data_IF_134319699345
#
_entry.id   IF_134319699345
#
_cell.length_a   1.000
_cell.length_b   1.000
_cell.length_c   1.000
_cell.angle_alpha   90.00
_cell.angle_beta   90.00
_cell.angle_gamma   90.00
#
_symmetry.space_group_name_H-M   'P 1'
#
loop_
_entity.id
_entity.type
_entity.pdbx_description
1 polymer ?
#
# COMPACT_ATOMS: atom_id res chain seq x y z
N UNK A 1 3.23 -18.16 10.03
CA UNK A 1 3.35 -17.30 10.81
C UNK A 1 2.52 -16.95 11.18
N UNK A 2 2.67 -15.92 12.55
CA UNK A 2 1.78 -16.14 13.58
C UNK A 2 1.35 -14.82 13.44
N UNK A 3 -0.10 -14.69 14.05
CA UNK A 3 -0.66 -13.28 14.40
C UNK A 3 0.14 -12.43 15.55
N UNK A 4 0.01 -11.17 15.30
CA UNK A 4 0.78 -10.31 16.07
C UNK A 4 -0.22 -9.27 17.08
N UNK A 5 -0.43 -9.41 18.31
CA UNK A 5 -1.56 -8.77 18.98
C UNK A 5 -1.17 -7.27 18.69
N UNK A 6 -0.20 -6.31 18.72
CA UNK A 6 0.13 -4.67 18.65
C UNK A 6 -0.11 -4.29 17.11
N UNK A 7 -0.60 -5.69 16.33
CA UNK A 7 -0.56 -5.60 14.96
C UNK A 7 -1.72 -4.89 13.94
N UNK A 8 -1.82 -3.65 13.88
CA UNK A 8 -3.54 -3.13 13.72
C UNK A 8 -4.09 -3.86 12.16
N UNK A 9 -3.07 -4.05 11.47
CA UNK A 9 -3.28 -5.20 10.75
C UNK A 9 -3.72 -6.70 10.54
N UNK A 10 -3.38 -7.51 11.56
CA UNK A 10 -3.33 -8.70 11.83
C UNK A 10 -4.84 -8.91 12.86
N UNK A 11 -5.13 -7.44 13.71
CA UNK A 11 -6.58 -7.42 14.02
C UNK A 11 -7.11 -6.03 13.64
N UNK A 12 -7.76 -6.12 12.12
CA UNK A 12 -7.79 -4.53 11.54
C UNK A 12 -9.93 -4.62 12.18
N UNK A 13 -10.09 -5.65 12.85
CA UNK A 13 -11.50 -5.56 13.49
C UNK A 13 -11.38 -5.00 15.01
N UNK A 14 -10.28 -4.36 15.03
CA UNK A 14 -9.98 -4.16 16.82
C UNK A 14 -10.10 -2.19 16.40
N UNK A 15 -10.05 -1.89 15.46
CA UNK A 15 -9.73 -0.21 14.89
C UNK A 15 -11.27 -0.26 14.27
N UNK A 16 -12.02 0.50 14.81
CA UNK A 16 -13.52 0.87 14.57
C UNK A 16 -13.50 1.94 13.25
N UNK A 17 -11.98 2.15 13.04
CA UNK A 17 -11.91 3.09 11.99
C UNK A 17 -11.30 2.50 10.67
N UNK A 18 -11.19 1.29 10.65
CA UNK A 18 -10.81 0.31 9.78
C UNK A 18 -11.30 -0.49 9.12
N UNK A 19 -11.96 -0.35 7.99
CA UNK A 19 -12.85 -0.96 7.19
C UNK A 19 -12.64 -2.38 6.38
N UNK A 20 -12.91 -3.32 6.49
CA UNK A 20 -12.69 -4.66 5.87
C UNK A 20 -13.63 -4.32 4.60
N UNK A 21 -13.27 -3.99 3.58
CA UNK A 21 -14.32 -3.99 2.30
C UNK A 21 -14.49 -4.63 1.15
N UNK A 22 -13.14 -5.89 0.43
CA UNK A 22 -13.57 -6.94 0.51
C UNK A 22 -12.56 -7.95 1.18
N UNK A 23 -12.59 -9.01 1.11
CA UNK A 23 -11.67 -10.86 1.59
C UNK A 23 -11.63 -11.97 1.03
N UNK A 24 -10.52 -12.54 0.63
CA UNK A 24 -10.29 -13.63 0.30
C UNK A 24 -9.91 -14.71 1.18
N UNK A 25 -9.79 -15.71 1.28
CA UNK A 25 -9.42 -16.80 2.01
C UNK A 25 -7.95 -16.22 2.62
N UNK A 26 -6.94 -15.29 2.16
CA UNK A 26 -5.58 -15.18 2.97
C UNK A 26 -5.44 -13.70 2.70
N UNK A 27 -6.10 -13.17 2.14
CA UNK A 27 -6.42 -11.23 2.06
C UNK A 27 -7.56 -10.88 2.70
N UNK A 28 -7.29 -9.35 2.50
CA UNK A 28 -8.39 -8.26 3.21
C UNK A 28 -7.61 -6.80 2.30
N UNK A 29 -8.86 -6.30 1.46
CA UNK A 29 -8.80 -4.81 1.42
C UNK A 29 -9.78 -4.23 2.19
N UNK A 30 -8.72 -2.89 2.61
CA UNK A 30 -8.61 -2.28 4.01
C UNK A 30 -8.71 -0.72 3.69
N UNK A 31 -9.87 0.08 4.06
CA UNK A 31 -10.00 1.29 3.86
C UNK A 31 -9.95 1.81 5.56
N UNK A 32 -9.11 2.76 5.51
CA UNK A 32 -9.15 3.99 6.96
C UNK A 32 -9.87 5.01 6.69
N UNK A 33 -10.59 5.01 7.90
CA UNK A 33 -11.57 6.36 7.94
C UNK A 33 -10.46 7.44 7.57
N UNK A 34 -9.78 7.81 8.76
CA UNK A 34 -8.89 9.25 8.38
C UNK A 34 -8.10 9.50 6.78
N UNK A 35 -7.89 8.09 6.02
CA UNK A 35 -7.41 8.25 4.83
C UNK A 35 -8.62 8.78 3.89
N UNK A 36 -10.28 9.07 4.21
CA UNK A 36 -10.98 9.09 3.34
C UNK A 36 -11.15 10.05 2.98
N UNK A 37 -10.84 11.30 3.98
CA UNK A 37 -10.75 12.72 3.54
C UNK A 37 -9.44 13.67 2.85
N UNK A 38 -8.52 12.44 3.08
CA UNK A 38 -6.85 13.16 1.94
C UNK A 38 -7.23 12.68 0.62
N UNK A 39 -7.67 11.31 0.40
CA UNK A 39 -7.92 10.62 -1.27
C UNK A 39 -9.15 9.82 -1.16
N UNK A 40 -10.19 9.89 -1.07
CA UNK A 40 -11.06 9.09 -1.32
C UNK A 40 -10.94 8.21 -1.75
N UNK A 41 -11.51 6.53 -1.05
CA UNK A 41 -10.84 5.44 -1.84
C UNK A 41 -9.83 5.07 -1.68
N UNK A 42 -8.65 5.64 -0.94
CA UNK A 42 -7.23 5.15 -0.51
C UNK A 42 -7.50 3.87 0.59
N UNK A 43 -6.52 2.67 0.03
CA UNK A 43 -6.87 1.76 0.67
C UNK A 43 -5.90 1.04 0.44
N UNK A 44 -5.35 -0.36 1.07
CA UNK A 44 -4.51 -1.53 1.05
C UNK A 44 -4.78 -2.52 1.18
N UNK A 45 -4.11 -3.31 0.20
CA UNK A 45 -4.42 -5.02 0.05
C UNK A 45 -3.06 -5.87 1.34
N UNK A 46 -3.67 -6.35 2.19
CA UNK A 46 -2.96 -7.41 3.13
C UNK A 46 -3.21 -8.78 3.92
N UNK A 47 -2.36 -9.57 3.86
CA UNK A 47 -2.52 -10.73 3.94
C UNK A 47 -2.93 -11.03 5.28
N UNK A 48 -4.18 -11.76 5.29
CA UNK A 48 -4.70 -12.29 7.16
C UNK A 48 -3.58 -12.67 7.94
N UNK A 49 -2.66 -13.31 7.57
CA UNK A 49 -0.74 -13.67 8.09
C UNK A 49 -0.30 -12.97 8.09
N UNK A 50 0.72 -12.76 9.36
CA UNK A 50 1.31 -11.64 9.54
C UNK A 50 2.77 -12.04 9.03
N UNK A 51 2.83 -11.09 7.41
CA UNK A 51 3.90 -11.56 6.64
C UNK A 51 4.80 -9.71 6.59
N UNK A 52 6.00 -10.00 6.91
CA UNK A 52 6.53 -8.44 6.84
C UNK A 52 6.92 -7.79 6.03
N UNK A 53 6.64 -8.17 4.66
CA UNK A 53 7.68 -7.98 3.15
C UNK A 53 6.65 -8.64 2.57
N UNK A 54 6.03 -8.12 1.61
CA UNK A 54 5.54 -8.59 -0.18
C UNK A 54 6.49 -10.06 -0.35
N UNK A 55 8.11 -10.24 0.08
CA UNK A 55 8.87 -11.17 -0.56
C UNK A 55 8.90 -12.56 0.55
N UNK A 56 7.56 -12.38 1.36
CA UNK A 56 7.33 -13.55 2.51
C UNK A 56 5.68 -13.98 1.91
N UNK A 57 5.23 -13.20 0.77
CA UNK A 57 3.93 -13.53 0.18
C UNK A 57 4.35 -15.24 -0.44
N UNK A 58 3.20 -15.94 0.29
CA UNK A 58 2.95 -17.50 -0.74
C UNK A 58 2.24 -16.97 -1.43
N UNK A 59 2.23 -17.76 -2.85
CA UNK A 59 1.86 -18.13 -4.03
C UNK A 59 0.49 -17.62 -4.45
N UNK A 60 -0.21 -18.07 -2.93
CA UNK A 60 -1.64 -18.02 -2.44
C UNK A 60 -2.00 -16.62 -2.71
N UNK A 61 -1.27 -16.21 -1.30
CA UNK A 61 -1.67 -14.61 -0.83
C UNK A 61 -1.41 -13.67 -2.03
N UNK A 62 -0.10 -14.11 -2.94
CA UNK A 62 0.34 -13.02 -4.43
C UNK A 62 -1.34 -13.26 -5.46
N UNK A 63 -1.51 -14.67 -5.57
CA UNK A 63 -2.83 -14.39 -6.37
C UNK A 63 -4.25 -13.86 -6.01
N UNK A 64 -3.98 -13.65 -4.91
CA UNK A 64 -5.34 -13.14 -3.89
C UNK A 64 -5.40 -11.93 -3.78
N UNK A 65 -3.59 -11.37 -3.66
CA UNK A 65 -3.70 -10.13 -3.58
C UNK A 65 -3.63 -9.24 -4.93
N UNK A 66 -3.89 -10.13 -6.29
CA UNK A 66 -4.11 -9.55 -7.60
C UNK A 66 -5.94 -9.65 -7.92
N UNK A 67 -6.70 -10.46 -7.22
CA UNK A 67 -7.72 -10.43 -7.24
C UNK A 67 -8.88 -9.20 -6.50
N UNK A 68 -8.52 -9.12 -5.07
CA UNK A 68 -8.55 -8.10 -4.54
C UNK A 68 -8.13 -6.71 -5.26
N UNK A 69 -7.14 -6.67 -6.03
CA UNK A 69 -6.86 -5.39 -6.63
C UNK A 69 -7.69 -5.03 -7.77
N UNK A 70 -8.23 -6.56 -8.39
CA UNK A 70 -9.50 -6.03 -9.74
C UNK A 70 -10.65 -5.65 -9.14
N UNK A 71 -10.55 -6.13 -7.71
CA UNK A 71 -12.56 -5.36 -7.19
C UNK A 71 -11.91 -4.24 -6.52
N UNK A 72 -10.93 -4.38 -6.25
CA UNK A 72 -10.35 -2.62 -5.75
C UNK A 72 -10.55 -1.46 -6.89
N UNK A 73 -10.34 -1.66 -8.03
CA UNK A 73 -10.21 -0.87 -9.28
C UNK A 73 -11.69 -0.96 -9.86
N UNK A 74 -12.40 -2.11 -9.71
CA UNK A 74 -13.94 -1.52 -10.22
C UNK A 74 -14.77 -0.98 -9.22
N UNK A 75 -14.37 -0.85 -8.02
CA UNK A 75 -15.05 -0.32 -7.08
C UNK A 75 -14.91 1.14 -6.87
N UNK A 76 -13.03 1.61 -7.42
CA UNK A 76 -12.68 2.60 -7.26
C UNK A 76 -12.59 3.49 -8.62
N UNK A 77 -13.23 2.81 -9.66
CA UNK A 77 -13.53 3.23 -10.75
C UNK A 77 -15.02 4.26 -10.65
N UNK A 78 -15.60 3.83 -10.20
CA UNK A 78 -16.93 4.38 -9.53
C UNK A 78 -17.06 5.57 -9.07
N UNK A 79 -15.74 6.53 -8.61
CA UNK A 79 -15.30 7.96 -8.17
C UNK A 79 -14.12 8.67 -9.29
N UNK A 80 -14.57 7.81 -11.02
CA UNK A 80 -14.23 8.39 -11.50
C UNK A 80 -12.32 8.82 -11.34
N UNK A 81 -11.42 8.18 -11.12
CA UNK A 81 -9.72 8.46 -10.63
C UNK A 81 -9.51 8.72 -12.49
N UNK A 82 -8.18 9.85 -11.86
CA UNK A 82 -7.58 9.93 -13.25
C UNK A 82 -6.37 9.03 -13.60
N UNK A 83 -5.98 8.37 -12.30
CA UNK A 83 -5.27 7.33 -12.13
C UNK A 83 -4.92 6.72 -11.08
N UNK A 84 -3.72 5.55 -11.02
CA UNK A 84 -3.58 5.06 -9.28
C UNK A 84 -1.76 5.12 -9.21
N UNK A 85 -2.29 5.12 -8.05
CA UNK A 85 -0.52 4.84 -6.90
C UNK A 85 -0.73 3.32 -6.47
N UNK A 86 0.23 2.79 -6.94
CA UNK A 86 0.33 0.79 -6.15
C UNK A 86 1.59 1.20 -5.61
N UNK A 87 2.07 0.25 -4.99
CA UNK A 87 3.10 -0.16 -4.28
C UNK A 87 3.04 -0.41 -2.75
N UNK A 88 4.30 -1.00 -2.51
CA UNK A 88 4.75 -1.46 -1.34
C UNK A 88 5.86 -0.74 -0.83
N UNK A 89 6.03 -0.41 0.61
CA UNK A 89 7.02 0.15 1.45
C UNK A 89 7.66 -0.65 1.67
N UNK A 90 9.46 -1.23 2.11
CA UNK A 90 9.64 -1.83 2.60
C UNK A 90 10.88 -1.56 3.38
N UNK A 91 11.15 -1.56 4.72
CA UNK A 91 11.78 -1.68 5.75
C UNK A 91 11.80 0.20 6.25
N UNK A 92 12.65 0.51 7.27
CA UNK A 92 12.38 2.27 7.58
C UNK A 92 12.45 2.75 6.71
N UNK A 93 13.80 2.82 5.82
CA UNK A 93 14.51 3.65 4.55
C UNK A 93 13.02 4.15 3.43
N UNK A 94 12.29 2.97 3.36
CA UNK A 94 11.55 3.17 2.03
C UNK A 94 10.19 3.88 3.04
N UNK A 95 9.77 4.07 4.23
CA UNK A 95 8.79 4.72 4.96
C UNK A 95 7.94 3.58 5.19
N UNK A 96 8.03 2.50 5.85
CA UNK A 96 7.41 1.38 6.29
C UNK A 96 7.26 1.40 7.60
N UNK A 97 6.05 2.16 7.84
CA UNK A 97 5.57 2.31 9.44
C UNK A 97 5.25 0.85 10.01
N UNK A 98 4.44 0.22 9.23
CA UNK A 98 3.59 -1.12 9.90
C UNK A 98 4.67 -2.03 9.37
N UNK A 99 4.82 -3.09 9.90
CA UNK A 99 5.60 -3.72 9.81
C UNK A 99 4.91 -4.95 8.86
N UNK A 100 4.17 -5.01 8.82
CA UNK A 100 3.09 -5.92 8.10
C UNK A 100 3.03 -5.72 6.61
N UNK A 101 3.49 -6.82 5.71
CA UNK A 101 2.85 -6.39 4.44
C UNK A 101 1.56 -6.02 3.92
N UNK A 102 1.20 -4.98 3.20
CA UNK A 102 0.35 -3.95 2.38
C UNK A 102 0.48 -2.97 1.24
N UNK A 103 0.33 -3.54 -0.34
CA UNK A 103 0.31 -3.08 -1.38
C UNK A 103 -0.76 -1.84 -1.12
N UNK A 104 -0.21 -0.89 -1.21
CA UNK A 104 -1.36 0.39 -1.18
C UNK A 104 -1.84 0.75 -2.82
N UNK A 105 -3.01 0.51 -2.52
CA UNK A 105 -4.47 1.28 -3.66
C UNK A 105 -5.15 2.88 -3.37
N UNK A 106 -4.04 3.57 -4.31
CA UNK A 106 -4.31 5.00 -3.88
C UNK A 106 -4.68 5.35 -5.14
N UNK A 107 -5.91 5.86 -5.79
CA UNK A 107 -6.89 6.09 -6.38
C UNK A 107 -6.37 7.83 -6.67
N UNK A 108 -5.56 8.27 -7.73
CA UNK A 108 -5.50 9.58 -8.15
C UNK A 108 -6.36 10.50 -8.96
N UNK A 109 -6.43 12.31 -8.34
CA UNK A 109 -7.08 12.83 -9.14
C UNK A 109 -6.48 14.01 -9.57
N UNK A 110 -7.11 14.77 -11.01
CA UNK A 110 -6.25 15.91 -11.77
C UNK A 110 -6.49 16.98 -10.89
N UNK A 111 -7.20 17.52 -10.29
CA UNK A 111 -7.65 18.19 -9.24
C UNK A 111 -6.62 18.45 -8.17
N UNK A 112 -6.17 17.42 -7.50
CA UNK A 112 -5.21 16.65 -6.33
C UNK A 112 -4.29 17.59 -6.37
N UNK A 113 -3.49 18.26 -5.37
CA UNK A 113 -2.73 19.84 -5.22
C UNK A 113 -1.22 18.68 -5.40
N UNK A 114 -1.42 16.93 -5.45
CA UNK A 114 -0.13 16.31 -5.69
C UNK A 114 0.01 15.93 -7.19
N UNK A 115 -0.83 15.56 -7.90
CA UNK A 115 -1.47 15.33 -8.96
C UNK A 115 0.19 15.35 -9.95
N UNK A 116 0.74 14.04 -10.72
CA UNK A 116 1.69 13.53 -11.45
C UNK A 116 2.72 13.46 -10.79
N UNK A 117 2.62 14.21 -9.31
CA UNK A 117 3.78 13.11 -8.44
C UNK A 117 3.54 11.49 -8.13
N UNK A 118 4.00 10.78 -8.86
CA UNK A 118 4.52 9.41 -8.27
C UNK A 118 5.69 8.60 -7.94
N UNK A 119 5.52 7.39 -7.73
CA UNK A 119 7.09 6.39 -7.62
C UNK A 119 8.35 7.42 -7.78
N UNK A 120 8.34 7.63 -9.28
CA UNK A 120 9.34 8.19 -9.98
C UNK A 120 9.81 9.73 -9.73
N UNK A 121 8.86 10.69 -8.61
CA UNK A 121 9.59 11.70 -8.56
C UNK A 121 10.57 11.82 -8.03
N UNK A 122 10.94 11.24 -6.78
CA UNK A 122 11.95 11.11 -6.31
C UNK A 122 13.15 10.72 -7.15
N UNK A 123 13.34 9.98 -7.89
CA UNK A 123 14.06 10.01 -8.90
C UNK A 123 14.56 11.30 -10.09
N UNK A 124 13.25 11.50 -10.20
CA UNK A 124 13.47 13.24 -10.98
C UNK A 124 14.24 14.44 -9.91
N UNK A 125 15.00 13.94 -8.82
CA UNK A 125 15.60 14.93 -7.92
C UNK A 125 17.11 14.76 -7.47
N UNK A 126 17.40 15.69 -8.39
CA UNK A 126 19.23 15.61 -8.74
C UNK A 126 19.64 15.69 -6.91
N UNK A 127 19.26 16.35 -6.02
CA UNK A 127 19.42 16.22 -4.70
C UNK A 127 19.05 15.05 -3.77
N UNK A 128 18.24 14.26 -4.16
CA UNK A 128 17.85 13.12 -3.64
C UNK A 128 19.08 11.95 -3.75
N UNK A 129 20.03 12.65 -4.70
CA UNK A 129 21.51 11.60 -4.37
C UNK A 129 21.72 11.12 -3.19
N UNK A 130 22.77 10.42 -2.86
CA UNK A 130 23.30 9.35 -1.69
C UNK A 130 24.32 10.40 -1.64
N UNK A 131 24.57 10.98 -0.48
CA UNK A 131 25.85 12.12 -0.14
C UNK A 131 27.16 10.55 -0.56
N UNK A 132 27.95 10.81 -1.30
CA UNK A 132 29.57 9.78 -1.01
C UNK A 132 29.10 8.22 -1.48
N UNK A 133 29.09 7.94 -2.31
CA UNK A 133 29.99 6.86 -3.24
C UNK A 133 30.86 7.10 -4.53
N UNK A 134 31.42 8.40 -3.78
CA UNK A 134 32.57 8.64 -4.84
C UNK A 134 33.51 8.03 -4.28
N UNK A 135 33.99 6.58 -5.20
CA UNK A 135 34.50 5.61 -4.82
C UNK A 135 35.14 5.52 -6.34
N UNK A 136 36.07 5.88 -6.91
CA UNK A 136 36.54 5.46 -8.15
C UNK A 136 36.94 3.96 -7.99
N UNK A 137 36.74 3.17 -9.14
CA UNK A 137 36.74 1.41 -9.26
C UNK A 137 35.60 0.54 -9.35
N UNK A 138 35.06 0.71 -10.28
CA UNK A 138 34.51 -0.02 -11.68
C UNK A 138 34.20 -0.03 -12.86
#
# INVERSE_FOLDING_TARGET
MQLRPECPFCHPAYDLEQRIVFETANCWFLQHGKAQGVLEGSGVIVPKQHRSSPFELTPNEWQETQELLGLAKELLDQIAPGGYTLGWNVGEASNQSIGHSHLHVIPRFDDEPYAGKGLRHWLKKPENRRPGRGGDGR
#
